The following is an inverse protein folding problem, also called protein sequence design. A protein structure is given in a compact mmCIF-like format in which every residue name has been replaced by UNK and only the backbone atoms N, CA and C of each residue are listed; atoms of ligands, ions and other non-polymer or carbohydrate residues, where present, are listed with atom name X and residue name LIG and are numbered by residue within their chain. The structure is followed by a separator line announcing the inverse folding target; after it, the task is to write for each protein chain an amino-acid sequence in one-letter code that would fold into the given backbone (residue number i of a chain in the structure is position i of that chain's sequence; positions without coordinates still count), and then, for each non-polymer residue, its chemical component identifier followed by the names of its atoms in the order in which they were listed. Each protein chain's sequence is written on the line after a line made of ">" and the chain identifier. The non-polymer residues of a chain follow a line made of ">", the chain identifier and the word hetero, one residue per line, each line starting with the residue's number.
data_IF_807855103580
#
_entry.id   IF_807855103580
#
_cell.length_a   1.000
_cell.length_b   1.000
_cell.length_c   1.000
_cell.angle_alpha   90.00
_cell.angle_beta   90.00
_cell.angle_gamma   90.00
#
_symmetry.space_group_name_H-M   'P 1'
#
loop_
_entity.id
_entity.type
_entity.pdbx_description
1 polymer ?
#
# COMPACT_ATOMS: atom_id res chain seq x y z
N UNK A 1 3.69 -1.62 -9.11
CA UNK A 1 2.29 -2.50 -9.63
C UNK A 1 2.29 -3.70 -9.53
N UNK A 2 3.26 -4.51 -10.45
CA UNK A 2 3.59 -5.86 -10.30
C UNK A 2 4.15 -6.54 -9.09
N UNK A 3 4.60 -6.47 -8.29
CA UNK A 3 5.01 -6.79 -6.69
C UNK A 3 3.93 -6.19 -5.92
N UNK A 4 2.96 -5.52 -5.82
CA UNK A 4 1.76 -5.13 -4.92
C UNK A 4 0.84 -6.37 -5.56
N UNK A 5 0.52 -6.19 -7.04
CA UNK A 5 -0.51 -7.66 -7.23
C UNK A 5 -0.19 -8.55 -6.85
N UNK A 6 1.15 -8.84 -6.96
CA UNK A 6 1.47 -10.67 -7.01
C UNK A 6 1.20 -10.81 -5.54
N UNK A 7 1.95 -10.01 -4.68
CA UNK A 7 1.73 -10.12 -3.14
C UNK A 7 0.47 -10.11 -2.55
N UNK A 8 -0.42 -9.31 -3.29
CA UNK A 8 -1.31 -9.81 -2.72
C UNK A 8 -2.75 -10.36 -3.65
N UNK A 9 -2.24 -11.13 -4.43
CA UNK A 9 -2.57 -12.54 -4.84
C UNK A 9 -2.53 -13.88 -4.34
N UNK A 10 -1.33 -13.64 -3.11
CA UNK A 10 -1.17 -14.38 -2.57
C UNK A 10 -1.68 -14.87 -1.08
N UNK A 11 -2.35 -15.85 -1.28
CA UNK A 11 -2.78 -16.53 0.27
C UNK A 11 -1.18 -16.97 1.51
N UNK A 12 -1.21 -16.05 2.23
CA UNK A 12 -0.62 -16.28 3.53
C UNK A 12 -1.11 -16.98 4.57
N UNK A 13 -2.47 -17.52 4.74
CA UNK A 13 -3.11 -17.88 5.73
C UNK A 13 -2.85 -19.21 5.10
N UNK A 14 -1.78 -20.20 5.25
CA UNK A 14 -1.56 -21.68 6.21
C UNK A 14 -1.40 -22.37 4.63
N UNK A 15 -0.35 -23.07 4.14
CA UNK A 15 -0.09 -24.17 3.28
C UNK A 15 1.35 -24.74 3.69
N UNK A 16 1.01 -25.11 4.42
CA UNK A 16 2.09 -26.55 4.99
C UNK A 16 3.45 -25.53 5.29
N UNK A 17 3.61 -24.91 5.88
CA UNK A 17 5.12 -24.29 6.02
C UNK A 17 5.32 -24.29 7.45
N UNK A 18 6.11 -24.76 8.41
CA UNK A 18 6.40 -24.79 9.45
C UNK A 18 6.43 -23.80 10.26
N UNK A 19 5.22 -24.23 10.84
CA UNK A 19 4.36 -23.22 12.44
C UNK A 19 5.00 -21.72 12.26
N UNK A 20 4.39 -21.29 11.67
CA UNK A 20 4.19 -19.48 11.89
C UNK A 20 2.35 -19.47 11.90
N UNK A 21 2.00 -19.79 13.13
CA UNK A 21 0.02 -19.97 13.45
C UNK A 21 -0.05 -18.08 13.93
N UNK A 22 0.21 -17.28 12.93
CA UNK A 22 0.22 -15.96 13.44
C UNK A 22 -1.15 -15.59 12.76
N UNK A 23 -2.41 -15.91 13.85
CA UNK A 23 -3.51 -14.93 13.42
C UNK A 23 -3.74 -13.46 12.50
N UNK A 24 -4.62 -13.68 11.90
CA UNK A 24 -4.62 -12.27 10.65
C UNK A 24 -3.17 -11.74 10.01
N UNK A 25 -1.86 -12.64 10.03
CA UNK A 25 -0.98 -13.01 9.56
C UNK A 25 -1.18 -11.56 7.85
N UNK A 26 -2.07 -12.22 7.08
CA UNK A 26 -2.39 -12.00 5.89
C UNK A 26 -2.78 -10.16 5.47
N UNK A 27 -3.47 -10.01 6.88
CA UNK A 27 -4.28 -8.40 7.23
C UNK A 27 -3.02 -7.43 7.36
N UNK A 28 -2.09 -7.76 8.30
CA UNK A 28 -0.62 -7.02 8.47
C UNK A 28 -0.01 -7.23 6.92
N UNK A 29 0.60 -7.68 6.57
CA UNK A 29 1.34 -8.17 5.28
C UNK A 29 0.19 -7.54 3.91
N UNK A 30 -0.97 -6.99 3.84
CA UNK A 30 -1.66 -6.38 3.38
C UNK A 30 -1.40 -4.85 3.53
N UNK A 31 -1.91 -4.31 5.06
CA UNK A 31 -1.24 -3.35 5.47
C UNK A 31 -0.10 -2.73 5.39
N UNK A 32 1.04 -3.74 5.63
CA UNK A 32 2.78 -3.38 5.82
C UNK A 32 2.60 -2.91 3.88
N UNK A 33 2.18 -3.77 2.89
CA UNK A 33 2.27 -3.32 1.53
C UNK A 33 1.70 -2.01 0.85
N UNK A 34 0.42 -1.92 1.62
CA UNK A 34 0.28 -0.09 0.83
C UNK A 34 0.66 0.96 1.75
N UNK A 35 1.15 0.76 3.14
CA UNK A 35 2.23 1.88 3.70
C UNK A 35 3.21 1.83 2.50
N UNK A 36 4.09 0.82 2.32
CA UNK A 36 5.24 0.98 1.68
C UNK A 36 4.99 1.57 0.10
N UNK A 37 3.90 0.96 -0.03
CA UNK A 37 3.94 1.51 -1.70
C UNK A 37 3.07 3.13 -1.69
N UNK A 38 2.19 3.56 -0.61
CA UNK A 38 1.91 4.73 -0.76
C UNK A 38 3.03 5.65 -0.26
N UNK A 39 4.08 5.19 0.96
CA UNK A 39 5.06 6.21 0.92
C UNK A 39 5.95 6.46 -0.11
N UNK A 40 6.28 5.27 -0.82
CA UNK A 40 7.08 5.39 -1.80
C UNK A 40 6.56 6.12 -2.85
N UNK A 41 5.02 6.13 -3.13
CA UNK A 41 4.31 6.51 -4.13
C UNK A 41 4.46 8.45 -4.15
N UNK A 42 4.03 8.81 -3.04
CA UNK A 42 4.00 10.21 -2.53
C UNK A 42 5.28 10.58 -2.93
N UNK A 43 6.34 10.06 -2.02
CA UNK A 43 8.13 10.38 -2.24
C UNK A 43 8.49 10.39 -4.08
N UNK A 44 8.37 9.25 -4.75
CA UNK A 44 8.62 9.33 -6.82
C UNK A 44 7.28 10.48 -7.35
N UNK A 45 6.09 10.75 -6.55
CA UNK A 45 5.66 11.76 -7.25
C UNK A 45 6.19 13.16 -7.04
N UNK A 46 6.34 13.13 -6.20
CA UNK A 46 7.23 14.52 -4.94
C UNK A 46 8.64 14.60 -5.90
N UNK A 47 9.61 14.12 -6.15
CA UNK A 47 10.40 14.20 -6.62
C UNK A 47 10.07 14.50 -8.51
N UNK A 48 9.14 13.60 -9.15
CA UNK A 48 9.46 13.60 -10.76
C UNK A 48 8.42 14.99 -10.78
N UNK A 49 7.49 15.27 -10.00
CA UNK A 49 6.59 17.02 -10.45
C UNK A 49 7.53 18.07 -9.66
N UNK A 50 9.10 17.60 -9.04
CA UNK A 50 9.97 18.68 -8.79
C UNK A 50 9.10 19.43 -7.42
N UNK A 51 8.55 19.76 -6.40
CA UNK A 51 7.67 19.90 -5.60
C UNK A 51 6.62 20.51 -6.10
N UNK A 52 6.52 21.06 -7.65
CA UNK A 52 5.34 21.99 -8.05
C UNK A 52 3.98 21.32 -7.30
N UNK A 53 3.55 20.74 -7.08
CA UNK A 53 2.12 20.42 -6.45
C UNK A 53 2.39 20.11 -4.88
N UNK A 54 1.13 20.90 -4.09
CA UNK A 54 1.29 20.52 -2.75
C UNK A 54 1.32 19.24 -2.09
N UNK A 55 2.52 18.87 -1.01
CA UNK A 55 2.16 17.83 -0.79
C UNK A 55 1.06 17.44 0.30
N UNK A 56 0.06 18.15 0.57
CA UNK A 56 -1.68 17.48 0.82
C UNK A 56 -2.24 17.18 -0.23
N UNK A 57 -2.12 17.38 -1.27
CA UNK A 57 -2.47 17.21 -2.62
C UNK A 57 -2.09 15.65 -3.23
N UNK A 58 -0.72 15.34 -3.17
CA UNK A 58 0.25 14.37 -3.90
C UNK A 58 -0.59 13.46 -2.63
N UNK A 59 -0.40 13.52 -1.47
CA UNK A 59 -1.29 12.20 -0.59
C UNK A 59 -2.90 11.92 -1.06
N UNK A 60 -3.64 13.01 -0.90
CA UNK A 60 -4.92 13.00 -1.37
C UNK A 60 -4.90 11.82 -2.60
N UNK A 61 -3.77 12.23 -3.96
CA UNK A 61 -3.97 11.46 -5.29
C UNK A 61 -3.53 10.04 -5.00
N UNK A 62 -2.40 9.93 -4.21
CA UNK A 62 -2.12 8.67 -3.58
C UNK A 62 -2.97 7.55 -3.25
N UNK A 63 -3.44 8.38 -1.65
CA UNK A 63 -4.50 6.96 -1.40
C UNK A 63 -5.48 6.88 -1.89
N UNK A 64 -6.35 8.16 -2.83
CA UNK A 64 -7.50 7.63 -3.78
C UNK A 64 -7.12 6.44 -4.50
N UNK A 65 -5.83 6.43 -5.44
CA UNK A 65 -5.03 5.25 -6.33
C UNK A 65 -4.91 4.35 -5.60
N UNK A 66 -4.48 3.83 -4.38
CA UNK A 66 -4.36 3.10 -4.05
C UNK A 66 -5.40 2.50 -3.10
N UNK A 67 -6.69 3.00 -3.08
CA UNK A 67 -7.60 2.33 -2.28
C UNK A 67 -8.43 1.88 -3.62
N UNK A 68 -8.30 2.67 -4.64
CA UNK A 68 -9.09 1.67 -5.72
C UNK A 68 -8.14 0.74 -6.07
N UNK A 69 -7.32 0.54 -6.61
CA UNK A 69 -6.11 -0.01 -6.44
C UNK A 69 -6.37 -1.58 -5.77
N UNK A 70 -6.45 -1.31 -4.44
CA UNK A 70 -7.07 -2.43 -3.60
C UNK A 70 -8.03 -3.31 -3.65
N UNK A 71 -9.45 -2.04 -3.95
CA UNK A 71 -10.47 -3.08 -4.57
C UNK A 71 -10.61 -3.72 -5.87
N UNK A 72 -9.92 -3.06 -6.66
CA UNK A 72 -9.90 -4.15 -8.24
C UNK A 72 -9.01 -5.47 -7.37
N UNK A 73 -7.64 -5.39 -6.87
CA UNK A 73 -7.22 -6.49 -6.75
C UNK A 73 -8.08 -7.01 -5.52
N UNK A 74 -8.92 -6.73 -4.98
CA UNK A 74 -10.11 -7.79 -4.07
C UNK A 74 -11.36 -8.06 -4.76
N UNK A 75 -11.45 -7.59 -5.97
CA UNK A 75 -12.37 -8.50 -6.70
C UNK A 75 -11.91 -9.53 -8.06
N UNK A 76 -10.07 -8.99 -8.04
CA UNK A 76 -9.38 -10.25 -8.95
C UNK A 76 -9.40 -11.59 -7.98
N UNK A 77 -9.32 -11.01 -7.03
CA UNK A 77 -8.38 -12.19 -6.06
C UNK A 77 -9.57 -13.57 -6.28
N UNK A 78 -11.32 -12.66 -6.02
CA UNK A 78 -12.29 -13.72 -6.21
C UNK A 78 -12.73 -14.03 -7.60
N UNK A 79 -12.15 -13.67 -8.85
CA UNK A 79 -12.78 -13.55 -10.38
C UNK A 79 -11.50 -14.85 -10.72
N UNK A 80 -9.93 -14.47 -10.19
CA UNK A 80 -8.90 -14.84 -10.78
C UNK A 80 -8.20 -16.07 -10.04
N UNK A 81 -8.52 -16.40 -8.40
CA UNK A 81 -7.52 -16.90 -7.89
C UNK A 81 -9.20 -18.18 -7.45
N UNK A 82 -8.05 -19.45 -6.64
CA UNK A 82 -9.12 -20.75 -6.44
C UNK A 82 -9.51 -20.47 -5.23
N UNK A 83 -8.24 -20.10 -4.68
CA UNK A 83 -8.17 -20.32 -2.64
C UNK A 83 -8.27 -19.18 -2.29
N UNK A 84 -8.36 -17.64 -2.77
CA UNK A 84 -8.60 -16.57 -1.94
C UNK A 84 -10.35 -16.08 -2.20
N UNK A 85 -10.81 -15.97 -1.28
CA UNK A 85 -12.26 -15.25 -1.66
C UNK A 85 -11.82 -13.29 -0.68
N UNK A 86 -12.48 -12.67 -1.45
CA UNK A 86 -12.20 -11.52 -0.93
C UNK A 86 -12.91 -10.93 0.26
N UNK A 87 -11.78 -10.44 0.55
CA UNK A 87 -12.45 -10.33 2.08
C UNK A 87 -12.19 -8.29 2.38
N UNK A 88 -13.31 -8.18 2.47
CA UNK A 88 -13.75 -6.81 3.53
C UNK A 88 -12.62 -6.26 4.90
N UNK A 89 -11.54 -6.88 5.39
CA UNK A 89 -10.90 -6.85 6.42
C UNK A 89 -9.56 -6.48 5.22
N UNK A 90 -9.57 -7.21 4.41
CA UNK A 90 -8.36 -6.62 3.55
C UNK A 90 -8.33 -5.39 3.17
N UNK A 91 -9.46 -5.00 2.34
CA UNK A 91 -9.59 -3.39 1.59
C UNK A 91 -9.66 -2.46 2.87
N UNK A 92 -9.83 -2.99 4.13
CA UNK A 92 -9.96 -2.15 5.46
C UNK A 92 -8.18 -2.18 5.84
N UNK A 93 -7.23 -3.19 5.67
CA UNK A 93 -5.86 -2.80 6.09
C UNK A 93 -5.09 -2.36 4.65
N UNK A 94 -5.58 -2.77 3.35
CA UNK A 94 -4.61 -1.83 2.50
C UNK A 94 -5.26 -0.71 2.61
N UNK A 95 -6.53 0.24 2.78
CA UNK A 95 -7.13 1.59 2.91
C UNK A 95 -6.49 2.20 4.87
N UNK A 96 -5.84 1.50 5.66
CA UNK A 96 -5.23 1.70 6.61
C UNK A 96 -3.70 2.19 6.00
N UNK A 97 -3.21 1.39 5.53
CA UNK A 97 -2.25 1.32 5.10
C UNK A 97 -1.06 2.18 4.37
N UNK A 98 -2.74 2.17 3.27
CA UNK A 98 -2.46 3.84 2.28
C UNK A 98 -2.59 4.84 3.29
N UNK A 99 -3.32 5.24 4.01
CA UNK A 99 -3.41 6.37 4.91
C UNK A 99 -2.54 6.40 5.88
N UNK A 100 -1.62 5.47 6.37
CA UNK A 100 -0.71 5.51 7.17
C UNK A 100 0.58 6.03 6.53
N UNK A 101 1.02 5.34 5.77
CA UNK A 101 2.08 5.43 4.73
C UNK A 101 2.26 6.79 4.46
N UNK A 102 1.30 7.51 3.82
CA UNK A 102 0.99 8.60 3.43
C UNK A 102 1.44 9.79 4.50
N UNK A 103 0.56 9.68 5.49
CA UNK A 103 0.84 10.32 6.94
C UNK A 103 2.27 10.26 7.47
N UNK A 104 2.99 9.21 7.32
CA UNK A 104 4.29 8.96 7.50
C UNK A 104 5.12 9.79 6.68
N UNK A 105 4.94 9.69 5.30
CA UNK A 105 5.17 10.72 4.70
C UNK A 105 5.40 12.50 4.70
N UNK A 106 3.98 12.75 5.19
CA UNK A 106 3.95 13.73 5.58
C UNK A 106 4.19 14.36 7.12
N UNK A 107 4.33 13.51 7.69
CA UNK A 107 5.58 13.66 9.30
C UNK A 107 6.90 13.84 8.94
N UNK A 108 7.23 13.14 8.28
CA UNK A 108 8.99 13.68 7.66
C UNK A 108 9.34 14.47 7.44
N UNK A 109 8.30 14.48 6.29
CA UNK A 109 8.74 15.78 5.64
C UNK A 109 7.62 17.16 5.44
N UNK A 110 7.26 17.29 6.55
CA UNK A 110 6.29 18.60 6.65
C UNK A 110 7.13 19.60 7.20
N UNK A 111 7.96 19.42 7.09
CA UNK A 111 9.55 20.19 7.36
C UNK A 111 10.67 20.74 6.17
N UNK A 112 10.82 21.95 6.54
CA UNK A 112 11.94 22.17 5.37
C UNK A 112 13.48 21.05 5.07
N UNK A 113 13.16 19.87 5.30
CA UNK A 113 13.58 19.01 4.79
C UNK A 113 13.63 18.81 3.10
N UNK A 114 14.58 19.26 2.49
CA UNK A 114 14.89 18.42 0.84
C UNK A 114 15.09 17.26 1.23
N UNK A 115 14.15 16.34 0.18
CA UNK A 115 15.34 15.19 -0.84
C UNK A 115 16.53 15.65 -1.21
N UNK A 116 17.30 15.27 -0.66
CA UNK A 116 18.92 15.92 -1.22
C UNK A 116 19.30 14.52 -2.33
N UNK A 117 18.14 14.28 -2.71
CA UNK A 117 19.10 12.65 -3.87
C UNK A 117 19.21 13.53 -5.11
N UNK A 118 19.29 14.89 -5.85
CA UNK A 118 20.15 15.24 -6.85
C UNK A 118 21.18 15.80 -6.17
N UNK A 119 22.31 15.36 -6.71
CA UNK A 119 23.56 16.48 -6.88
C UNK A 119 23.82 16.19 -8.73
#
# INVERSE_FOLDING_TARGET
>A
MVFITTLSLFSFEDDGLPSVDIPHLDKLVHFTFYFVFTALGCLSFREMDRRNTPLKKVIVKIIFYAVIYGIIIEVLQGVATRDREPDLLDVLANSLGALFGSFAVKYIFSGKTPLKWMK
#
